data_IF_885270486531
#
_entry.id   IF_885270486531
#
_cell.length_a   1.000
_cell.length_b   1.000
_cell.length_c   1.000
_cell.angle_alpha   90.00
_cell.angle_beta   90.00
_cell.angle_gamma   90.00
#
_symmetry.space_group_name_H-M   'P 1'
#
loop_
_entity.id
_entity.type
_entity.pdbx_description
1 polymer ?
#
# COMPACT_ATOMS: atom_id res chain seq x y z
N UNK A 1 4.02 27.38 -6.08
CA UNK A 1 3.68 26.98 -7.08
C UNK A 1 3.42 25.67 -6.55
N UNK A 2 2.56 25.29 -6.85
CA UNK A 2 2.15 24.49 -6.05
C UNK A 2 2.71 22.87 -7.15
N UNK A 3 3.50 22.27 -6.57
CA UNK A 3 3.80 20.63 -7.49
C UNK A 3 3.00 20.00 -7.59
N UNK A 4 2.51 20.17 -9.04
CA UNK A 4 0.83 18.83 -9.06
C UNK A 4 1.45 17.43 -8.84
N UNK A 5 0.96 16.77 -7.97
CA UNK A 5 1.18 15.62 -7.95
C UNK A 5 0.96 14.14 -9.19
N UNK A 6 2.40 13.56 -9.50
CA UNK A 6 2.56 12.45 -10.17
C UNK A 6 1.87 12.82 -11.75
N UNK A 7 2.38 13.67 -12.23
CA UNK A 7 2.58 13.58 -13.87
C UNK A 7 1.22 13.15 -14.24
N UNK A 8 0.19 13.29 -13.36
CA UNK A 8 -1.49 13.54 -13.89
C UNK A 8 -2.18 14.79 -14.44
N UNK A 9 -1.43 15.04 -15.43
CA UNK A 9 -1.80 15.95 -16.24
C UNK A 9 -3.28 16.22 -16.31
N UNK A 10 -3.85 17.44 -16.85
CA UNK A 10 -5.35 17.72 -16.53
C UNK A 10 -6.73 16.91 -16.80
N UNK A 11 -7.21 16.96 -16.17
CA UNK A 11 -8.58 16.21 -15.83
C UNK A 11 -8.70 15.41 -14.85
N UNK A 12 -7.81 14.80 -14.00
CA UNK A 12 -8.17 14.23 -13.34
C UNK A 12 -8.46 14.99 -11.78
N UNK A 13 -9.87 15.85 -11.68
CA UNK A 13 -10.32 15.87 -10.58
C UNK A 13 -9.65 14.77 -9.27
N UNK A 14 -8.89 14.80 -9.22
CA UNK A 14 -8.38 13.96 -8.43
C UNK A 14 -8.96 14.35 -7.03
N UNK A 15 -9.28 12.89 -6.49
CA UNK A 15 -9.75 12.90 -5.13
C UNK A 15 -8.36 13.39 -4.25
N UNK A 16 -8.37 14.45 -3.98
CA UNK A 16 -7.45 14.98 -2.67
C UNK A 16 -7.87 14.01 -1.73
N UNK A 17 -7.24 13.05 -1.39
CA UNK A 17 -7.31 12.25 -0.20
C UNK A 17 -7.49 13.29 1.32
N UNK A 18 -8.23 14.25 2.15
CA UNK A 18 -7.51 14.51 2.88
C UNK A 18 -6.54 13.68 3.91
N UNK A 19 -5.48 13.99 4.80
CA UNK A 19 -4.55 13.06 5.12
C UNK A 19 -5.32 12.60 6.80
N UNK A 20 -4.67 11.31 6.75
CA UNK A 20 -4.63 10.82 8.05
C UNK A 20 -4.77 12.13 9.43
N UNK A 21 -5.87 11.89 10.57
CA UNK A 21 -5.92 12.89 11.58
C UNK A 21 -5.25 12.10 12.55
N UNK A 22 -4.91 12.82 13.34
CA UNK A 22 -4.15 12.15 14.97
C UNK A 22 -6.16 11.32 15.83
N UNK A 23 -6.77 12.31 15.66
CA UNK A 23 -8.44 11.34 16.04
C UNK A 23 -8.33 10.03 15.44
N UNK A 24 -8.36 10.26 14.09
CA UNK A 24 -8.46 9.07 13.11
C UNK A 24 -7.80 7.67 13.96
N UNK A 25 -6.12 8.16 14.00
CA UNK A 25 -5.09 7.60 14.12
C UNK A 25 -5.15 6.72 15.48
N UNK A 26 -5.94 7.29 16.41
CA UNK A 26 -5.83 7.23 18.13
C UNK A 26 -7.34 6.34 18.04
N UNK A 27 -8.56 6.34 16.95
CA UNK A 27 -9.49 5.36 17.26
C UNK A 27 -9.24 4.54 16.34
N UNK A 28 -8.04 4.33 15.48
CA UNK A 28 -7.87 2.73 14.49
C UNK A 28 -6.78 1.98 15.19
N UNK A 29 -6.05 2.51 15.86
CA UNK A 29 -5.03 1.56 16.19
C UNK A 29 -5.01 0.97 17.69
N UNK A 30 -6.75 0.64 18.11
CA UNK A 30 -6.34 -0.26 19.29
C UNK A 30 -7.21 -1.49 18.70
N UNK A 31 -7.46 -1.52 17.49
CA UNK A 31 -8.17 -2.85 16.62
C UNK A 31 -6.84 -3.85 16.24
N UNK A 32 -5.46 -3.35 15.49
CA UNK A 32 -3.73 -3.77 15.88
C UNK A 32 -3.37 -4.20 17.31
N UNK A 33 -4.28 -3.85 18.27
CA UNK A 33 -3.44 -3.85 19.81
C UNK A 33 -2.91 -3.33 20.04
N UNK A 34 -2.42 -1.81 19.59
CA UNK A 34 -1.31 -1.29 20.16
C UNK A 34 -2.26 0.29 19.83
N UNK A 35 -0.88 1.56 20.60
CA UNK A 35 -1.45 2.87 21.23
C UNK A 35 -0.32 3.55 20.13
N UNK A 36 -1.31 4.55 20.09
CA UNK A 36 -0.40 5.62 19.28
C UNK A 36 0.26 6.50 20.07
N UNK A 37 1.13 6.88 20.11
CA UNK A 37 2.04 7.92 20.91
C UNK A 37 1.44 9.22 20.66
N UNK A 38 1.67 10.30 21.38
CA UNK A 38 0.96 11.26 21.72
C UNK A 38 0.57 12.99 20.54
N UNK A 39 1.92 12.00 19.45
CA UNK A 39 1.98 13.20 18.40
C UNK A 39 2.08 11.84 17.30
N UNK A 40 0.80 11.06 17.13
CA UNK A 40 1.64 9.78 16.40
C UNK A 40 1.81 10.10 14.67
N UNK A 41 1.57 11.37 14.14
CA UNK A 41 1.36 11.43 12.71
C UNK A 41 3.23 12.23 12.31
N UNK A 42 4.08 10.69 12.06
CA UNK A 42 5.51 11.61 11.53
C UNK A 42 5.40 12.15 10.15
N UNK A 43 4.35 11.31 9.39
CA UNK A 43 4.38 11.88 7.79
C UNK A 43 3.08 11.01 7.05
N UNK A 44 3.42 11.86 5.77
CA UNK A 44 1.95 12.01 4.81
C UNK A 44 2.12 11.28 3.76
N UNK A 45 1.65 10.29 2.59
CA UNK A 45 2.08 10.20 1.48
C UNK A 45 0.82 11.01 0.65
N UNK A 46 1.90 11.59 -0.42
CA UNK A 46 1.29 12.63 -1.39
C UNK A 46 0.10 12.04 -2.76
N UNK A 47 0.08 10.27 -2.50
CA UNK A 47 -0.62 9.31 -3.71
C UNK A 47 -1.39 9.95 -3.61
N UNK A 48 -2.60 10.02 -5.27
CA UNK A 48 -3.64 10.51 -4.87
C UNK A 48 -4.72 9.15 -5.29
N UNK A 49 -4.48 7.75 -4.94
CA UNK A 49 -5.11 6.51 -4.72
C UNK A 49 -5.37 6.24 -3.22
N UNK A 50 -4.32 6.96 -2.29
CA UNK A 50 -4.89 6.12 -0.42
C UNK A 50 -4.78 7.28 0.16
N UNK A 51 -4.45 7.83 1.24
CA UNK A 51 -3.69 8.37 2.35
C UNK A 51 -2.92 7.60 3.32
N UNK A 52 -2.18 7.91 3.02
CA UNK A 52 -1.24 6.93 4.14
C UNK A 52 -0.58 7.78 4.88
N UNK A 53 0.16 7.18 6.18
CA UNK A 53 1.14 8.00 6.95
C UNK A 53 2.05 6.59 7.45
N UNK A 54 2.97 7.13 8.89
CA UNK A 54 3.80 6.95 9.09
C UNK A 54 3.69 6.69 10.92
N UNK A 55 3.42 5.99 11.32
CA UNK A 55 2.42 6.22 12.68
C UNK A 55 3.61 5.99 13.45
N UNK A 56 3.54 6.81 14.92
CA UNK A 56 4.96 6.22 15.49
C UNK A 56 3.82 5.73 16.51
N UNK A 57 4.21 5.09 17.64
CA UNK A 57 3.29 3.85 18.55
C UNK A 57 4.40 4.39 19.89
N UNK A 58 3.19 4.31 20.99
CA UNK A 58 3.64 4.84 22.78
C UNK A 58 4.84 3.90 22.85
N UNK A 59 5.39 2.46 22.44
CA UNK A 59 6.53 1.81 23.01
C UNK A 59 7.57 1.84 22.39
N UNK A 60 7.59 3.62 21.32
CA UNK A 60 9.15 3.72 20.42
C UNK A 60 8.46 2.78 18.67
N UNK A 61 7.39 2.58 18.53
CA UNK A 61 7.68 1.67 17.03
C UNK A 61 6.86 2.25 16.81
N UNK A 62 7.21 2.02 15.36
CA UNK A 62 6.60 2.58 14.44
C UNK A 62 5.91 1.57 13.23
N UNK A 63 4.54 2.27 12.73
CA UNK A 63 3.65 1.35 11.47
C UNK A 63 3.71 1.62 10.44
N UNK A 64 3.06 1.91 9.32
CA UNK A 64 2.45 2.42 7.96
C UNK A 64 0.89 1.84 8.33
N UNK A 65 0.18 3.12 8.20
CA UNK A 65 -1.18 3.04 8.04
C UNK A 65 -1.41 3.81 6.72
N UNK A 66 -2.19 2.49 6.10
CA UNK A 66 -3.11 3.46 4.48
C UNK A 66 -4.90 2.71 4.84
N UNK A 67 -4.98 4.05 4.45
CA UNK A 67 -6.69 3.95 4.11
C UNK A 67 -7.03 4.27 2.51
N UNK A 68 -7.90 3.65 1.94
CA UNK A 68 -8.46 3.52 0.83
C UNK A 68 -10.07 3.91 1.00
N UNK A 69 -10.57 4.64 -0.05
CA UNK A 69 -12.22 4.63 -0.65
C UNK A 69 -12.96 3.40 -1.01
N UNK A 70 -13.91 3.71 -0.46
CA UNK A 70 -14.65 1.88 -0.81
C UNK A 70 -14.86 1.73 -2.16
N UNK A 71 -14.96 3.04 -2.76
CA UNK A 71 -15.07 2.89 -4.09
C UNK A 71 -14.02 2.83 -4.72
N UNK A 72 -13.02 2.84 -4.72
CA UNK A 72 -11.88 2.05 -5.16
C UNK A 72 -11.43 1.11 -4.68
N UNK A 73 -11.65 0.42 -3.51
CA UNK A 73 -11.30 -1.00 -3.13
C UNK A 73 -11.97 -1.42 -2.28
N UNK A 74 -12.37 -3.47 -2.02
CA UNK A 74 -12.92 -3.70 -1.11
C UNK A 74 -12.10 -4.81 -0.69
N UNK A 75 -13.00 -5.19 1.23
CA UNK A 75 -12.13 -5.47 1.97
C UNK A 75 -11.55 -7.17 1.58
N UNK A 76 -12.47 -7.73 0.65
CA UNK A 76 -12.63 -8.75 -0.13
C UNK A 76 -10.72 -8.66 -0.97
N UNK A 77 -11.08 -7.77 -1.92
CA UNK A 77 -9.81 -7.55 -2.78
C UNK A 77 -8.52 -7.37 -2.56
N UNK A 78 -8.71 -6.61 -0.93
CA UNK A 78 -7.20 -6.02 -0.09
C UNK A 78 -6.70 -7.73 0.64
N UNK A 79 -8.02 -8.09 0.78
CA UNK A 79 -7.26 -9.71 1.68
C UNK A 79 -6.89 -10.38 0.98
N UNK A 80 -7.41 -10.52 -0.47
CA UNK A 80 -6.84 -11.11 -1.46
C UNK A 80 -4.95 -10.89 -1.73
N UNK A 81 -4.92 -9.71 -1.97
CA UNK A 81 -3.96 -8.87 -2.11
C UNK A 81 -2.89 -9.33 -0.65
N UNK A 82 -3.24 -9.43 0.73
CA UNK A 82 -2.99 -9.09 1.67
C UNK A 82 -2.29 -10.84 2.02
N UNK A 83 -3.10 -12.17 1.27
CA UNK A 83 -2.53 -13.44 1.27
C UNK A 83 -1.34 -13.52 0.57
N UNK A 84 -1.43 -12.63 -1.08
CA UNK A 84 -0.81 -12.84 -2.03
C UNK A 84 1.05 -12.56 -1.42
N UNK A 85 0.82 -11.08 -0.57
CA UNK A 85 1.55 -10.90 -0.40
C UNK A 85 2.27 -11.50 1.19
N UNK A 86 1.37 -11.86 2.00
CA UNK A 86 1.79 -12.99 3.15
C UNK A 86 2.62 -14.39 2.23
N UNK A 87 1.90 -14.79 1.37
CA UNK A 87 2.66 -15.99 0.53
C UNK A 87 4.33 -15.83 0.49
N UNK A 88 4.51 -14.24 -0.10
CA UNK A 88 5.76 -14.04 -0.96
C UNK A 88 6.31 -13.78 -0.07
N UNK A 89 6.03 -13.68 1.54
CA UNK A 89 6.56 -13.06 2.65
C UNK A 89 7.57 -14.46 3.50
N UNK A 90 6.59 -15.26 3.48
CA UNK A 90 6.65 -16.82 3.82
C UNK A 90 7.61 -17.26 3.12
N UNK A 91 7.46 -16.86 1.83
CA UNK A 91 8.68 -17.92 0.77
C UNK A 91 10.22 -16.69 0.49
N UNK A 92 10.44 -15.81 1.92
CA UNK A 92 11.48 -15.34 1.57
C UNK A 92 12.02 -14.03 0.85
N UNK A 93 10.65 -13.75 0.29
CA UNK A 93 11.07 -12.50 -0.66
C UNK A 93 10.46 -11.29 0.85
N UNK A 94 11.27 -10.44 0.48
CA UNK A 94 10.94 -9.08 1.06
C UNK A 94 9.68 -8.21 0.56
N UNK A 95 8.57 -9.08 1.00
CA UNK A 95 7.14 -8.84 0.43
C UNK A 95 6.43 -8.21 1.99
N UNK A 96 5.86 -6.38 1.87
CA UNK A 96 5.32 -6.48 2.88
C UNK A 96 3.48 -6.96 3.26
N UNK A 97 3.95 -7.29 3.67
CA UNK A 97 2.89 -8.93 4.41
C UNK A 97 1.87 -7.41 5.56
N UNK A 98 0.60 -7.76 5.47
CA UNK A 98 0.41 -6.72 6.97
C UNK A 98 -0.27 -6.75 7.94
N UNK A 99 0.06 -6.52 8.79
CA UNK A 99 -0.68 -7.02 10.37
C UNK A 99 -1.62 -7.27 10.62
N UNK A 100 -1.97 -8.45 11.05
CA UNK A 100 -3.48 -8.45 11.39
C UNK A 100 -3.65 -7.99 12.83
N UNK A 101 -4.94 -7.93 12.48
CA UNK A 101 -5.77 -6.89 14.02
C UNK A 101 -5.81 -7.75 14.77
N UNK A 102 -6.18 -7.32 15.78
CA UNK A 102 -7.00 -8.67 16.89
C UNK A 102 -7.77 -9.89 17.16
N UNK A 103 -8.38 -9.74 15.66
CA UNK A 103 -9.24 -11.09 15.37
C UNK A 103 -8.99 -11.40 14.21
N UNK A 104 -7.50 -11.49 13.73
CA UNK A 104 -6.63 -12.10 12.51
C UNK A 104 -7.09 -11.37 10.93
N UNK A 105 -8.20 -10.41 10.94
CA UNK A 105 -8.31 -9.84 9.90
C UNK A 105 -6.92 -8.75 9.37
N UNK A 106 -6.75 -8.50 8.25
CA UNK A 106 -6.06 -7.69 8.00
C UNK A 106 -6.40 -6.22 7.55
N UNK A 107 -7.65 -6.09 7.04
CA UNK A 107 -8.27 -4.73 6.47
C UNK A 107 -9.43 -4.62 7.57
N UNK A 108 -9.43 -3.41 7.87
CA UNK A 108 -10.82 -3.00 8.56
C UNK A 108 -11.66 -2.24 8.47
N UNK A 109 -12.70 -2.07 7.69
CA UNK A 109 -13.93 -1.65 7.07
C UNK A 109 -14.48 -0.86 8.26
N UNK A 110 -14.81 1.03 7.60
CA UNK A 110 -15.78 1.66 8.49
C UNK A 110 -16.73 2.23 7.03
N UNK A 111 -17.74 3.07 7.56
CA UNK A 111 -18.99 2.93 6.53
C UNK A 111 -18.11 3.23 5.26
N UNK A 112 -17.38 4.50 5.46
CA UNK A 112 -16.46 5.22 4.57
C UNK A 112 -15.30 4.84 3.51
N UNK A 113 -14.48 4.09 4.41
CA UNK A 113 -13.19 3.67 4.04
C UNK A 113 -12.57 2.15 4.65
N UNK A 114 -11.55 1.72 3.68
CA UNK A 114 -10.85 0.65 4.72
C UNK A 114 -9.22 0.74 4.78
N UNK A 115 -8.91 0.63 5.87
CA UNK A 115 -7.77 0.80 6.51
C UNK A 115 -6.89 -0.44 6.53
N UNK A 116 -5.95 -0.68 6.42
CA UNK A 116 -4.71 -1.54 6.33
C UNK A 116 -3.51 -1.01 7.08
N UNK A 117 -2.78 -1.96 7.91
CA UNK A 117 -1.21 -1.58 8.65
C UNK A 117 -0.20 -2.59 8.18
N UNK A 118 0.90 -1.99 7.86
CA UNK A 118 2.02 -2.51 7.71
C UNK A 118 2.83 -2.67 8.82
N UNK A 119 4.09 -3.52 8.40
CA UNK A 119 5.04 -3.39 9.54
C UNK A 119 5.77 -1.55 8.68
N UNK A 120 6.45 -0.89 9.44
CA UNK A 120 7.75 0.23 8.68
C UNK A 120 9.03 -0.28 8.28
N UNK A 121 9.18 -0.81 7.53
CA UNK A 121 10.61 -1.47 6.79
C UNK A 121 11.84 -0.09 7.28
N UNK A 122 12.69 -0.02 7.57
CA UNK A 122 14.13 0.59 7.68
C UNK A 122 14.67 0.87 6.41
N UNK A 123 14.28 -0.34 5.29
CA UNK A 123 15.65 -0.13 4.55
C UNK A 123 15.57 1.61 3.88
N UNK A 124 16.87 1.87 3.17
CA UNK A 124 16.76 3.31 2.78
C UNK A 124 15.89 3.34 1.41
N UNK A 125 14.65 4.16 1.37
CA UNK A 125 14.14 4.74 0.00
C UNK A 125 14.89 5.28 -0.68
N UNK A 126 15.50 4.92 -1.84
CA UNK A 126 16.33 5.53 -3.01
C UNK A 126 15.85 6.95 -3.70
N UNK A 127 14.26 6.56 -4.04
CA UNK A 127 13.34 7.51 -4.35
C UNK A 127 13.08 8.23 -3.88
N UNK A 128 13.33 8.63 -1.91
CA UNK A 128 13.22 9.72 -1.53
C UNK A 128 12.62 11.02 -1.81
N UNK A 129 11.81 11.55 -1.71
CA UNK A 129 11.62 13.23 -2.36
C UNK A 129 11.41 13.21 -3.92
N UNK A 130 11.85 11.74 -4.65
CA UNK A 130 11.52 12.02 -5.96
C UNK A 130 9.78 11.81 -6.47
N UNK A 131 9.77 12.31 -7.88
CA UNK A 131 8.31 12.10 -7.92
C UNK A 131 8.16 10.65 -8.81
N UNK A 132 7.55 10.11 -8.61
CA UNK A 132 7.41 8.27 -8.86
C UNK A 132 7.38 8.58 -10.36
N UNK A 133 8.02 7.30 -10.98
CA UNK A 133 8.38 6.84 -12.32
C UNK A 133 9.37 7.28 -13.00
N UNK A 134 10.29 7.86 -12.26
CA UNK A 134 11.46 7.81 -12.17
C UNK A 134 12.64 6.66 -13.01
N UNK A 135 12.94 6.78 -14.46
CA UNK A 135 14.21 5.79 -14.31
C UNK A 135 15.14 5.50 -13.17
N UNK A 136 15.67 4.76 -13.58
CA UNK A 136 16.77 4.09 -12.79
C UNK A 136 17.99 4.30 -12.39
N UNK A 137 18.18 4.83 -11.29
CA UNK A 137 20.09 5.77 -11.44
C UNK A 137 20.90 4.96 -12.46
N UNK A 138 21.25 3.79 -12.24
CA UNK A 138 22.36 3.29 -13.58
C UNK A 138 21.23 1.26 -13.31
N UNK A 139 22.87 1.54 -14.44
CA UNK A 139 22.09 -0.39 -14.49
C UNK A 139 22.30 -1.69 -13.60
N UNK A 140 23.52 -1.36 -12.74
CA UNK A 140 23.01 -1.97 -11.57
C UNK A 140 21.81 -2.19 -10.87
N UNK A 141 21.13 -1.16 -10.55
CA UNK A 141 19.48 -1.01 -10.00
C UNK A 141 18.91 -1.64 -10.57
N UNK A 142 18.57 -0.91 -11.96
CA UNK A 142 18.24 -2.08 -13.10
C UNK A 142 18.01 -3.68 -13.30
N UNK A 143 19.41 -4.15 -13.21
CA UNK A 143 19.79 -5.71 -13.16
C UNK A 143 18.95 -6.10 -11.61
N UNK A 144 19.69 -5.48 -10.35
CA UNK A 144 18.71 -5.89 -9.04
C UNK A 144 17.75 -5.77 -9.14
N UNK A 145 16.66 -5.17 -9.65
CA UNK A 145 15.49 -5.22 -9.65
C UNK A 145 14.66 -5.97 -10.88
N UNK A 146 15.00 -6.55 -11.98
CA UNK A 146 14.85 -7.74 -12.86
C UNK A 146 15.41 -8.74 -11.74
N UNK A 147 16.52 -8.97 -11.29
CA UNK A 147 16.79 -10.30 -10.29
C UNK A 147 15.70 -10.56 -9.27
N UNK A 148 15.00 -9.13 -8.72
CA UNK A 148 14.23 -9.21 -7.60
C UNK A 148 12.63 -9.59 -8.10
N UNK A 149 12.02 -9.19 -9.66
CA UNK A 149 11.11 -9.56 -10.18
C UNK A 149 11.24 -11.13 -10.58
N UNK A 150 11.94 -11.68 -10.86
CA UNK A 150 12.18 -13.18 -11.02
C UNK A 150 12.60 -14.10 -9.73
N UNK A 151 12.76 -13.46 -9.08
CA UNK A 151 12.54 -13.68 -7.33
C UNK A 151 11.16 -14.23 -6.86
N UNK A 152 10.46 -13.19 -7.01
CA UNK A 152 8.43 -12.86 -7.27
C UNK A 152 8.12 -13.47 -7.85
N UNK A 153 8.24 -13.82 -9.52
CA UNK A 153 7.90 -14.87 -9.78
C UNK A 153 8.07 -16.05 -9.24
N UNK A 154 9.22 -16.84 -8.95
CA UNK A 154 9.38 -18.44 -8.49
C UNK A 154 8.51 -18.13 -7.33
N UNK A 155 8.95 -16.94 -6.01
CA UNK A 155 7.99 -16.92 -4.75
C UNK A 155 6.54 -17.19 -5.14
N UNK A 156 5.92 -16.76 -6.29
CA UNK A 156 4.56 -16.42 -6.87
C UNK A 156 4.02 -17.99 -6.73
N UNK A 157 4.91 -19.12 -7.61
CA UNK A 157 4.45 -20.74 -7.81
C UNK A 157 3.60 -20.74 -6.61
N UNK A 158 2.32 -21.40 -7.38
CA UNK A 158 1.50 -22.27 -6.28
C UNK A 158 0.78 -21.73 -5.58
N UNK A 159 0.81 -19.96 -5.58
CA UNK A 159 -0.20 -19.16 -4.93
C UNK A 159 -1.34 -19.17 -5.91
N UNK A 160 -2.83 -19.69 -4.69
CA UNK A 160 -3.72 -19.72 -5.77
C UNK A 160 -4.45 -18.07 -4.96
N UNK A 161 -5.29 -18.00 -6.22
CA UNK A 161 -6.46 -16.50 -6.12
C UNK A 161 -7.73 -16.86 -6.53
N UNK A 162 -8.49 -16.70 -6.10
CA UNK A 162 -10.14 -16.37 -7.03
C UNK A 162 -10.25 -15.79 -7.71
N UNK A 163 -11.19 -15.78 -9.01
CA UNK A 163 -11.11 -14.96 -9.81
C UNK A 163 -11.52 -13.54 -9.53
N UNK A 164 -11.00 -12.57 -9.90
CA UNK A 164 -11.44 -10.99 -9.30
C UNK A 164 -12.84 -10.77 -10.47
N UNK A 165 -13.71 -10.13 -9.63
CA UNK A 165 -14.87 -9.47 -10.30
C UNK A 165 -14.70 -8.09 -10.44
N UNK A 166 -13.98 -7.29 -9.94
CA UNK A 166 -13.77 -5.74 -9.67
C UNK A 166 -12.32 -6.03 -10.82
N UNK A 167 -12.28 -5.34 -11.46
CA UNK A 167 -10.93 -4.66 -12.17
C UNK A 167 -9.82 -4.23 -11.15
N UNK A 168 -8.98 -4.55 -11.21
CA UNK A 168 -7.67 -3.97 -10.68
C UNK A 168 -7.34 -2.22 -11.05
N UNK A 169 -7.11 -1.50 -10.01
CA UNK A 169 -6.90 -0.18 -10.54
C UNK A 169 -5.72 0.00 -11.42
N UNK A 170 -4.98 -0.85 -11.43
CA UNK A 170 -3.69 -0.74 -12.48
C UNK A 170 -3.97 -2.38 -12.69
N UNK A 171 -4.21 -2.24 -14.27
CA UNK A 171 -3.66 -3.70 -14.91
C UNK A 171 -2.97 -3.55 -16.35
N UNK A 172 -2.01 -4.41 -16.25
CA UNK A 172 -1.09 -4.78 -17.60
C UNK A 172 -1.82 -5.34 -18.63
N UNK A 173 -2.83 -6.12 -18.64
CA UNK A 173 -3.73 -6.82 -19.11
C UNK A 173 -4.94 -5.53 -20.38
N UNK A 174 -4.99 -5.00 -19.34
CA UNK A 174 -6.16 -3.72 -20.12
C UNK A 174 -5.60 -3.50 -21.10
N UNK A 175 -4.49 -2.42 -21.52
CA UNK A 175 -4.01 -2.27 -23.13
C UNK A 175 -4.02 -3.26 -24.05
N UNK A 176 -3.88 -4.60 -23.42
CA UNK A 176 -3.85 -5.69 -24.55
C UNK A 176 -4.56 -6.55 -24.74
N UNK A 177 -5.73 -6.64 -24.23
CA UNK A 177 -7.17 -6.68 -24.13
C UNK A 177 -7.94 -5.67 -24.73
N UNK A 178 -8.10 -4.57 -25.07
CA UNK A 178 -8.46 -3.30 -25.27
C UNK A 178 -10.25 -3.92 -24.78
N UNK A 179 -10.84 -3.49 -25.54
CA UNK A 179 -12.42 -2.81 -24.93
C UNK A 179 -13.09 -4.33 -24.92
N UNK A 180 -12.73 -5.26 -24.88
CA UNK A 180 -13.00 -6.93 -25.17
C UNK A 180 -13.32 -7.68 -23.69
N UNK A 181 -13.09 -7.11 -22.59
CA UNK A 181 -13.69 -7.59 -21.29
C UNK A 181 -14.92 -7.52 -20.87
#
# INVERSE_FOLDING_TARGET
>A
MSARPLGLESGYNGCVWPPLTDGAVTALLPHWGVRPARNPLLWHSRRPFSASAIVALEDGGRLFLKRHGRALRSVETLTEEHRFASHLAKRGLPAAAPLPMLDGRTALATPEHIYEAFPLYTEQDAYRGLDSWRPYHDTAQAASSGTLLARLHQASEGHQAPPRHDPPLISARHPLLGDRL
#
